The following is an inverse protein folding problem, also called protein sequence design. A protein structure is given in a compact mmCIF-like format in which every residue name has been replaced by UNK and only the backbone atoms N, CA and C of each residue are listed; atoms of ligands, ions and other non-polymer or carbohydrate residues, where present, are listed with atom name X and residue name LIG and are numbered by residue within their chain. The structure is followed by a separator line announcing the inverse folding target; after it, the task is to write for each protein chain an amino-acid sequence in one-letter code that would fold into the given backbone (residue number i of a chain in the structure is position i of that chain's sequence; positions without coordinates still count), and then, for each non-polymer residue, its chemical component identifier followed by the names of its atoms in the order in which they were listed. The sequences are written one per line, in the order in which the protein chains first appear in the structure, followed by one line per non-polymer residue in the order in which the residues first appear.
data_IF_193637769461
#
_entry.id   IF_193637769461
#
_cell.length_a   1.000
_cell.length_b   1.000
_cell.length_c   1.000
_cell.angle_alpha   90.00
_cell.angle_beta   90.00
_cell.angle_gamma   90.00
#
_symmetry.space_group_name_H-M   'P 1'
#
loop_
_entity.id
_entity.type
_entity.pdbx_description
1 polymer ?
#
# COMPACT_ATOMS: atom_id res chain seq x y z
N UNK A 1 -20.88 -11.48 12.27
CA UNK A 1 -21.06 -9.67 11.90
C UNK A 1 -20.37 -9.36 11.39
N UNK A 2 -20.53 -8.70 10.38
CA UNK A 2 -19.67 -7.87 9.58
C UNK A 2 -20.12 -6.65 9.65
N UNK A 3 -19.63 -5.58 10.64
CA UNK A 3 -19.66 -4.20 10.40
C UNK A 3 -18.58 -3.90 10.03
N UNK A 4 -18.57 -3.61 9.03
CA UNK A 4 -17.27 -2.74 8.19
C UNK A 4 -17.80 -1.41 7.13
N UNK A 5 -18.45 -0.13 8.43
CA UNK A 5 -18.61 0.94 8.13
C UNK A 5 -17.86 1.81 9.03
N UNK A 6 -16.83 2.89 8.31
CA UNK A 6 -17.26 3.79 8.11
C UNK A 6 -16.49 4.77 7.37
N UNK A 7 -16.90 5.74 6.36
CA UNK A 7 -16.38 7.08 5.66
C UNK A 7 -15.61 6.91 4.78
N UNK A 8 -14.84 6.39 4.04
CA UNK A 8 -14.19 6.67 2.90
C UNK A 8 -14.39 5.34 1.84
N UNK A 9 -15.53 5.17 1.65
CA UNK A 9 -16.12 3.94 0.57
C UNK A 9 -15.58 4.12 -0.39
N UNK A 10 -13.97 3.16 -0.58
CA UNK A 10 -13.58 2.84 -2.11
C UNK A 10 -13.32 1.87 -1.89
N UNK A 11 -14.05 1.06 -1.88
CA UNK A 11 -14.01 -1.09 -1.65
C UNK A 11 -14.05 -1.09 -3.54
N UNK A 12 -12.73 -0.78 -4.17
CA UNK A 12 -13.17 -1.41 -5.69
C UNK A 12 -12.48 -3.15 -5.80
N UNK A 13 -14.05 -3.25 -5.51
CA UNK A 13 -13.65 -4.77 -6.15
C UNK A 13 -13.66 -4.86 -7.59
N UNK A 14 -12.21 -4.92 -7.85
CA UNK A 14 -11.60 -5.80 -9.53
C UNK A 14 -11.39 -6.84 -9.52
N UNK A 15 -12.30 -7.33 -9.96
CA UNK A 15 -11.40 -8.85 -10.29
C UNK A 15 -10.62 -8.76 -11.60
N UNK A 16 -9.56 -9.81 -11.48
CA UNK A 16 -8.42 -10.56 -12.58
C UNK A 16 -8.35 -9.95 -13.60
N UNK A 17 -8.71 -8.67 -14.19
CA UNK A 17 -7.86 -7.52 -14.97
C UNK A 17 -7.08 -6.87 -14.62
N UNK A 18 -5.59 -7.05 -15.09
CA UNK A 18 -4.77 -5.96 -14.91
C UNK A 18 -4.99 -4.50 -14.81
N UNK A 19 -5.35 -4.01 -13.72
CA UNK A 19 -5.58 -2.98 -13.53
C UNK A 19 -4.28 -2.41 -13.11
N UNK A 20 -3.69 -1.45 -13.69
CA UNK A 20 -2.76 -0.40 -12.85
C UNK A 20 -3.15 0.22 -11.79
N UNK A 21 -2.24 0.23 -10.79
CA UNK A 21 -2.75 1.05 -9.40
C UNK A 21 -1.64 2.39 -9.57
N UNK A 22 -2.07 3.53 -9.15
CA UNK A 22 -1.22 4.53 -8.86
C UNK A 22 -1.27 4.69 -7.17
N UNK A 23 -2.16 4.22 -6.69
CA UNK A 23 -2.17 4.67 -5.01
C UNK A 23 -2.87 3.15 -4.83
N UNK A 24 -2.09 2.71 -3.37
CA UNK A 24 -2.57 1.66 -2.71
C UNK A 24 -2.95 1.81 -1.30
N UNK A 25 -4.37 2.12 -0.64
CA UNK A 25 -4.71 2.08 0.60
C UNK A 25 -4.16 1.04 1.40
N UNK A 26 -3.43 1.64 2.79
CA UNK A 26 -3.09 0.43 3.95
C UNK A 26 -4.35 0.33 4.61
N UNK A 27 -3.74 -0.26 5.76
CA UNK A 27 -5.26 -0.76 6.52
C UNK A 27 -4.34 -0.47 7.88
N UNK A 28 -5.48 -0.10 8.94
CA UNK A 28 -4.89 0.59 10.19
C UNK A 28 -3.65 -0.22 10.95
N UNK A 29 -3.28 -1.72 10.68
CA UNK A 29 -2.33 -2.28 11.12
C UNK A 29 -1.12 -2.09 10.55
N UNK A 30 -1.11 -0.72 10.23
CA UNK A 30 0.32 -0.37 9.35
C UNK A 30 1.32 -0.25 11.24
N UNK A 31 2.51 -1.38 10.72
CA UNK A 31 3.69 -0.95 11.89
C UNK A 31 4.63 0.00 11.26
N UNK A 32 5.36 0.65 11.57
CA UNK A 32 6.63 1.51 11.34
C UNK A 32 7.53 1.13 12.46
N UNK A 33 8.55 0.91 11.92
CA UNK A 33 10.00 0.89 12.65
C UNK A 33 10.95 1.73 12.59
N UNK A 34 10.32 3.12 11.73
CA UNK A 34 11.67 4.08 10.94
C UNK A 34 10.34 5.19 10.83
N UNK A 35 10.45 6.54 10.58
CA UNK A 35 9.69 7.17 10.11
C UNK A 35 9.13 7.71 9.10
N UNK A 36 7.89 7.55 8.76
CA UNK A 36 7.43 7.82 7.52
C UNK A 36 8.05 7.92 5.91
N UNK A 37 8.68 9.08 6.18
CA UNK A 37 9.20 9.97 5.22
C UNK A 37 10.43 9.42 4.46
N UNK A 38 10.92 8.51 5.53
CA UNK A 38 12.36 7.23 4.92
C UNK A 38 11.87 6.37 4.01
N UNK A 39 10.40 6.34 3.65
CA UNK A 39 9.77 4.88 2.90
C UNK A 39 10.17 6.01 1.46
N UNK A 40 11.18 4.92 0.75
CA UNK A 40 11.80 5.08 -0.92
C UNK A 40 10.89 3.79 -1.91
N UNK A 41 10.17 2.70 -1.49
CA UNK A 41 10.09 1.64 -1.96
C UNK A 41 9.11 0.91 -1.09
N UNK A 42 8.39 0.35 -2.11
CA UNK A 42 7.62 -0.43 -1.75
C UNK A 42 7.58 -2.01 -2.07
N UNK A 43 7.37 -2.90 -1.64
CA UNK A 43 6.73 -4.69 -1.82
C UNK A 43 5.05 -4.71 -2.19
N UNK A 44 4.68 -5.09 -2.96
CA UNK A 44 3.22 -5.37 -2.60
C UNK A 44 2.97 -6.83 -3.20
N UNK A 45 3.74 -7.40 -3.53
CA UNK A 45 3.57 -8.56 -3.78
C UNK A 45 4.63 -9.60 -3.26
N UNK A 46 4.65 -10.73 -3.04
CA UNK A 46 5.46 -12.16 -2.56
C UNK A 46 6.91 -12.11 -4.34
N UNK A 47 7.97 -11.87 -3.81
CA UNK A 47 8.59 -12.07 -5.35
C UNK A 47 8.90 -11.06 -6.17
N UNK A 48 7.83 -9.65 -5.98
CA UNK A 48 8.01 -8.62 -6.93
C UNK A 48 8.93 -7.71 -6.64
N UNK A 49 10.01 -7.18 -7.39
CA UNK A 49 11.02 -6.22 -7.16
C UNK A 49 10.21 -5.40 -6.34
N UNK A 50 10.84 -4.51 -5.22
CA UNK A 50 10.44 -3.37 -5.15
C UNK A 50 10.45 -2.46 -5.54
N UNK A 51 8.84 -1.00 -6.00
CA UNK A 51 8.78 -0.65 -6.59
C UNK A 51 9.05 0.92 -6.01
N UNK A 52 9.51 1.92 -6.82
CA UNK A 52 9.78 3.69 -6.26
C UNK A 52 8.55 3.65 -5.97
N UNK A 53 8.59 4.21 -4.50
CA UNK A 53 7.17 4.49 -4.28
C UNK A 53 7.17 5.74 -2.56
N UNK A 54 6.34 6.64 -2.21
CA UNK A 54 6.58 7.18 -0.75
C UNK A 54 4.85 6.94 0.01
N UNK A 55 5.03 6.71 1.38
CA UNK A 55 4.58 6.58 1.92
C UNK A 55 3.81 8.22 2.45
N UNK A 56 2.01 8.38 2.27
CA UNK A 56 1.44 9.46 2.48
C UNK A 56 0.21 9.02 2.80
N UNK A 57 0.03 9.89 4.07
CA UNK A 57 -1.09 10.08 5.41
C UNK A 57 -2.16 11.43 4.66
N UNK A 58 -3.25 10.99 4.84
CA UNK A 58 -4.27 11.52 4.51
C UNK A 58 -5.37 11.43 5.79
N UNK A 59 -5.07 12.39 7.14
CA UNK A 59 -6.09 12.24 8.07
C UNK A 59 -5.34 11.70 8.63
N UNK A 60 -5.81 10.10 9.57
CA UNK A 60 -5.44 8.89 10.31
C UNK A 60 -5.43 7.80 9.19
N UNK A 61 -5.72 7.84 7.99
CA UNK A 61 -4.91 6.67 6.98
C UNK A 61 -3.96 6.60 6.11
N UNK A 62 -3.33 6.09 5.90
CA UNK A 62 -2.05 5.83 5.34
C UNK A 62 -2.35 5.38 4.00
N UNK A 63 -1.90 5.86 2.77
CA UNK A 63 -1.61 5.00 1.74
C UNK A 63 0.07 5.26 0.98
N UNK A 64 -0.03 4.14 -0.07
CA UNK A 64 1.22 3.88 -0.68
C UNK A 64 1.22 5.37 -2.03
N UNK A 65 1.79 5.98 -2.34
CA UNK A 65 1.61 6.65 -3.52
C UNK A 65 2.76 6.17 -4.38
N UNK A 66 2.73 5.35 -5.77
CA UNK A 66 3.51 4.52 -6.26
C UNK A 66 3.96 6.18 -7.41
N UNK A 67 5.17 5.88 -7.88
CA UNK A 67 6.41 6.90 -9.13
C UNK A 67 5.70 6.21 -10.32
N UNK A 68 5.46 4.87 -10.22
CA UNK A 68 4.96 4.66 -11.84
C UNK A 68 3.90 3.66 -11.64
N UNK A 69 2.94 3.64 -12.69
CA UNK A 69 1.50 2.71 -12.27
C UNK A 69 2.05 1.16 -12.13
N UNK A 70 1.59 0.58 -11.47
CA UNK A 70 2.04 -1.20 -11.35
C UNK A 70 0.63 -2.11 -11.26
N UNK A 71 0.78 -2.97 -11.56
CA UNK A 71 -0.41 -4.33 -11.25
C UNK A 71 -1.21 -4.48 -9.97
N UNK A 72 -2.17 -4.01 -10.43
CA UNK A 72 -2.76 -3.84 -8.87
C UNK A 72 -2.73 -4.99 -7.47
N UNK A 73 -2.05 -4.55 -6.47
CA UNK A 73 -2.33 -5.70 -5.20
C UNK A 73 -4.04 -6.55 -5.12
N UNK A 74 -3.87 -7.58 -4.47
CA UNK A 74 -4.81 -8.30 -4.29
C UNK A 74 -5.18 -7.14 -2.58
N UNK A 75 -6.25 -6.94 -2.50
CA UNK A 75 -6.65 -6.57 -1.19
C UNK A 75 -6.39 -7.98 -0.10
N UNK A 76 -5.78 -7.72 0.87
CA UNK A 76 -5.62 -8.75 2.20
C UNK A 76 -4.14 -9.41 1.99
N UNK A 77 -3.17 -8.21 0.75
CA UNK A 77 -2.26 -8.96 0.84
C UNK A 77 -1.48 -7.84 1.59
N UNK A 78 -0.23 -8.41 1.71
CA UNK A 78 1.21 -7.28 3.11
C UNK A 78 1.88 -6.18 1.64
N UNK A 79 1.38 -4.70 2.06
CA UNK A 79 2.26 -3.82 1.87
C UNK A 79 3.73 -3.89 2.93
N UNK A 80 5.23 -4.21 1.63
CA UNK A 80 6.46 -4.31 2.70
C UNK A 80 6.75 -2.71 2.03
N UNK A 81 7.09 -1.44 3.37
CA UNK A 81 7.71 -0.68 3.15
C UNK A 81 9.26 -1.01 3.34
N UNK A 82 9.77 -0.07 2.61
CA UNK A 82 11.17 -0.38 2.46
C UNK A 82 12.04 1.09 2.06
N UNK A 83 13.34 1.23 2.65
CA UNK A 83 13.80 2.54 2.55
C UNK A 83 14.18 2.72 1.19
N UNK A 84 14.69 4.17 0.69
CA UNK A 84 15.18 4.54 -0.89
C UNK A 84 16.13 3.60 -1.80
N UNK A 85 17.01 2.58 -0.93
CA UNK A 85 17.84 1.44 -1.40
C UNK A 85 16.81 0.04 -1.75
N UNK A 86 15.66 -0.44 -0.78
CA UNK A 86 15.41 -1.70 -0.90
C UNK A 86 15.71 -2.79 0.22
N UNK A 87 16.98 -2.20 0.52
CA UNK A 87 17.35 -3.01 1.47
C UNK A 87 17.03 -3.63 3.09
N UNK A 88 16.33 -2.39 3.30
CA UNK A 88 15.61 -2.48 4.75
C UNK A 88 14.49 -1.89 5.05
N UNK A 89 13.49 -3.49 5.78
CA UNK A 89 12.05 -3.15 5.85
C UNK A 89 12.01 -1.79 6.83
N UNK A 90 11.25 -1.07 6.36
CA UNK A 90 10.93 0.10 7.64
C UNK A 90 9.41 -0.07 8.22
N UNK A 91 8.82 -0.50 7.30
CA UNK A 91 7.36 -1.00 8.11
C UNK A 91 6.80 -1.99 7.01
N UNK A 92 5.50 -2.49 7.55
CA UNK A 92 4.24 -3.43 6.72
C UNK A 92 3.05 -2.91 7.20
N UNK A 93 1.69 -3.33 6.10
CA UNK A 93 0.72 -3.10 6.62
C UNK A 93 -0.58 -4.02 5.58
N UNK A 94 -1.33 -4.27 5.91
CA UNK A 94 -2.30 -4.60 5.09
C UNK A 94 -2.75 -3.99 4.16
N UNK A 95 -3.05 -4.34 2.60
CA UNK A 95 -3.58 -3.65 1.60
C UNK A 95 -4.83 -3.51 2.06
N UNK A 96 -5.76 -2.88 1.75
CA UNK A 96 -7.12 -2.60 1.85
C UNK A 96 -7.49 -2.43 0.54
N UNK A 97 -7.02 -1.39 -0.15
CA UNK A 97 -7.77 -1.26 -1.52
C UNK A 97 -6.64 -0.22 -2.47
N UNK A 98 -6.96 0.08 -3.96
CA UNK A 98 -6.09 0.93 -4.57
C UNK A 98 -6.82 1.26 -5.27
N UNK A 99 -6.32 2.56 -6.25
CA UNK A 99 -6.96 3.65 -6.80
C UNK A 99 -5.76 3.89 -7.81
N UNK A 100 -6.27 4.54 -9.52
CA UNK A 100 -5.90 4.81 -10.12
C UNK A 100 -5.48 5.91 -10.56
#
# INVERSE_FOLDING_TARGET
MLAKDARHNRLVVGGREELLARRVALAEDLVLHRDADRVGKVQLRYRQRPLPARLVRSGDRFSVELAEPAPAPAPGQTACLLDATGEFVLGAATIAGWER
#
